data_IF_681124448111
#
_entry.id   IF_681124448111
#
_cell.length_a   1.000
_cell.length_b   1.000
_cell.length_c   1.000
_cell.angle_alpha   90.00
_cell.angle_beta   90.00
_cell.angle_gamma   90.00
#
_symmetry.space_group_name_H-M   'P 1'
#
loop_
_entity.id
_entity.type
_entity.pdbx_description
1 polymer ?
#
# COMPACT_ATOMS: atom_id res chain seq x y z
N UNK A 1 -7.85 -9.38 13.34
CA UNK A 1 -8.54 -9.02 12.14
C UNK A 1 -9.53 -8.25 12.54
N UNK A 2 -10.06 -6.90 12.03
CA UNK A 2 -11.16 -6.21 12.54
C UNK A 2 -12.48 -6.64 11.17
N UNK A 3 -12.41 -7.03 10.15
CA UNK A 3 -13.44 -7.19 9.26
C UNK A 3 -12.64 -8.08 8.46
N UNK A 4 -13.82 -9.33 8.33
CA UNK A 4 -13.58 -10.60 7.50
C UNK A 4 -14.33 -10.20 6.10
N UNK A 5 -13.08 -10.67 5.16
CA UNK A 5 -13.07 -10.44 3.64
C UNK A 5 -13.58 -11.52 3.07
N UNK A 6 -14.43 -11.35 2.12
CA UNK A 6 -14.99 -12.84 1.23
C UNK A 6 -14.69 -12.13 -0.18
N UNK A 7 -13.97 -13.13 -0.99
CA UNK A 7 -13.97 -13.10 -2.85
C UNK A 7 -15.50 -12.79 -3.13
N UNK A 8 -15.80 -12.53 -4.03
CA UNK A 8 -17.23 -12.13 -4.95
C UNK A 8 -17.99 -12.78 -4.49
N UNK A 9 -16.94 -14.45 -5.39
CA UNK A 9 -17.47 -15.44 -6.05
C UNK A 9 -17.98 -16.75 -4.23
N UNK A 10 -17.77 -16.05 -3.31
CA UNK A 10 -18.05 -16.82 -2.13
C UNK A 10 -19.57 -16.41 -1.79
N UNK A 11 -20.28 -15.46 -2.16
CA UNK A 11 -21.64 -15.05 -1.73
C UNK A 11 -22.36 -15.08 -2.31
N UNK A 12 -23.22 -16.26 -2.03
CA UNK A 12 -24.11 -16.90 -3.11
C UNK A 12 -25.78 -16.22 -2.34
N UNK A 13 -26.83 -15.70 -3.06
CA UNK A 13 -28.11 -15.50 -2.35
C UNK A 13 -27.87 -14.43 -1.35
N UNK A 14 -26.91 -13.96 -1.01
CA UNK A 14 -26.95 -12.97 0.05
C UNK A 14 -26.14 -13.81 1.28
N UNK A 15 -25.29 -15.14 0.98
CA UNK A 15 -25.21 -15.67 2.41
C UNK A 15 -23.24 -16.30 1.67
N UNK A 16 -22.95 -16.47 3.07
CA UNK A 16 -21.49 -17.36 2.55
C UNK A 16 -21.22 -17.77 3.67
N UNK A 17 -20.74 -19.71 2.97
CA UNK A 17 -20.20 -20.05 4.25
C UNK A 17 -18.81 -20.53 3.70
N UNK A 18 -18.06 -20.48 5.17
CA UNK A 18 -16.61 -20.89 5.04
C UNK A 18 -16.34 -21.86 6.34
N UNK A 19 -14.96 -22.46 6.53
CA UNK A 19 -14.23 -23.21 7.57
C UNK A 19 -13.08 -23.04 7.52
N UNK A 20 -12.31 -21.85 6.69
CA UNK A 20 -10.85 -21.78 6.87
C UNK A 20 -10.40 -21.23 8.61
N UNK A 21 -9.21 -20.00 8.14
CA UNK A 21 -8.54 -19.52 9.69
C UNK A 21 -9.56 -18.38 9.52
N UNK A 22 -10.89 -17.71 9.00
CA UNK A 22 -11.69 -17.35 9.20
C UNK A 22 -12.90 -17.34 9.75
N UNK A 23 -13.40 -18.79 9.93
CA UNK A 23 -14.34 -18.87 10.80
C UNK A 23 -13.15 -19.82 11.91
N UNK A 24 -12.14 -20.33 11.87
CA UNK A 24 -11.23 -20.38 13.56
C UNK A 24 -11.30 -19.21 14.16
N UNK A 25 -10.89 -18.07 13.62
CA UNK A 25 -10.90 -16.37 14.05
C UNK A 25 -12.51 -16.27 15.11
N UNK A 26 -13.49 -16.48 14.24
CA UNK A 26 -15.05 -16.50 14.70
C UNK A 26 -15.07 -17.07 15.99
N UNK A 27 -14.85 -18.66 15.36
CA UNK A 27 -15.24 -19.25 16.67
C UNK A 27 -14.02 -19.18 17.99
N UNK A 28 -13.19 -19.24 18.01
CA UNK A 28 -11.78 -19.65 18.62
C UNK A 28 -11.86 -18.04 19.33
N UNK A 29 -11.65 -16.78 18.92
CA UNK A 29 -11.29 -15.60 19.06
C UNK A 29 -12.32 -14.56 19.47
N UNK A 30 -13.68 -14.54 18.46
CA UNK A 30 -14.55 -13.73 18.98
C UNK A 30 -15.69 -14.51 19.46
N UNK A 31 -15.33 -15.94 20.22
CA UNK A 31 -16.36 -16.69 20.37
C UNK A 31 -18.11 -16.34 19.91
N UNK A 32 -17.74 -16.28 18.59
CA UNK A 32 -19.18 -16.35 17.35
C UNK A 32 -20.10 -17.16 18.19
N UNK A 33 -21.21 -16.86 17.86
CA UNK A 33 -22.66 -17.18 17.91
C UNK A 33 -23.75 -17.21 16.89
N UNK A 34 -24.54 -17.66 17.07
CA UNK A 34 -25.87 -17.58 16.14
C UNK A 34 -26.54 -16.22 16.51
N UNK A 35 -27.05 -15.50 15.33
CA UNK A 35 -27.48 -14.33 15.65
C UNK A 35 -26.46 -12.86 16.07
N UNK A 36 -25.50 -13.34 16.01
CA UNK A 36 -24.42 -12.21 16.46
C UNK A 36 -23.96 -11.47 14.79
N UNK A 37 -23.69 -10.13 15.02
CA UNK A 37 -23.29 -9.26 13.82
C UNK A 37 -21.94 -9.29 13.87
N UNK A 38 -21.25 -9.54 12.80
CA UNK A 38 -19.93 -9.69 12.45
C UNK A 38 -19.62 -8.22 11.42
N UNK A 39 -18.09 -7.46 11.74
CA UNK A 39 -18.06 -6.49 10.26
C UNK A 39 -17.37 -7.40 9.28
N UNK A 40 -18.19 -7.05 8.02
CA UNK A 40 -17.41 -7.85 6.88
C UNK A 40 -17.51 -7.18 5.35
N UNK A 41 -16.94 -7.36 4.15
CA UNK A 41 -16.68 -6.74 3.27
C UNK A 41 -16.44 -7.30 2.05
N UNK A 42 -16.55 -7.62 1.08
CA UNK A 42 -16.54 -8.25 -0.22
C UNK A 42 -14.88 -7.41 -0.90
N UNK A 43 -14.21 -8.08 -1.32
CA UNK A 43 -12.69 -7.71 -2.23
C UNK A 43 -12.83 -6.97 -3.44
N UNK A 44 -12.32 -5.99 -3.34
CA UNK A 44 -12.53 -4.57 -4.24
C UNK A 44 -13.76 -3.99 -4.21
N UNK A 45 -15.15 -4.61 -3.08
CA UNK A 45 -16.01 -4.02 -3.63
C UNK A 45 -16.74 -3.52 -1.78
N UNK A 46 -17.87 -3.05 -1.51
CA UNK A 46 -18.24 -2.74 -0.42
C UNK A 46 -18.14 -3.28 0.66
N UNK A 47 -18.12 -2.39 1.75
CA UNK A 47 -18.01 -2.86 3.02
C UNK A 47 -19.53 -3.25 3.96
N UNK A 48 -19.48 -3.96 5.07
CA UNK A 48 -21.15 -3.86 5.29
C UNK A 48 -20.88 -4.71 6.97
N UNK A 49 -22.13 -5.47 7.03
CA UNK A 49 -22.35 -6.69 8.51
C UNK A 49 -22.34 -7.84 7.87
N UNK A 50 -22.45 -8.75 8.76
CA UNK A 50 -22.79 -10.10 8.08
C UNK A 50 -23.31 -10.49 9.67
N UNK A 51 -24.73 -11.17 9.64
CA UNK A 51 -25.25 -12.20 10.55
C UNK A 51 -24.73 -13.42 10.72
N UNK A 52 -24.37 -14.07 11.57
CA UNK A 52 -24.01 -15.63 11.88
C UNK A 52 -25.84 -16.30 11.96
N UNK A 53 -25.58 -16.87 10.81
CA UNK A 53 -27.35 -17.74 10.90
C UNK A 53 -27.07 -19.01 11.38
N UNK A 54 -25.66 -19.73 11.31
CA UNK A 54 -25.51 -21.16 11.57
C UNK A 54 -24.01 -21.35 11.62
N UNK A 55 -23.78 -22.56 12.66
CA UNK A 55 -22.19 -22.79 13.17
C UNK A 55 -22.95 -24.47 12.97
N UNK A 56 -21.80 -25.09 12.39
CA UNK A 56 -22.03 -26.49 12.20
C UNK A 56 -20.50 -26.99 11.90
N UNK A 57 -19.90 -27.22 13.53
CA UNK A 57 -18.42 -27.73 13.52
C UNK A 57 -17.56 -27.00 13.53
N UNK A 58 -16.87 -26.60 12.46
CA UNK A 58 -15.50 -25.73 11.98
C UNK A 58 -16.38 -24.83 11.02
N UNK A 59 -17.45 -24.62 10.24
CA UNK A 59 -18.15 -24.18 9.35
C UNK A 59 -19.16 -23.03 9.62
N UNK A 60 -18.53 -21.87 9.74
CA UNK A 60 -20.16 -20.88 9.46
C UNK A 60 -20.69 -20.21 8.61
N UNK A 61 -21.97 -20.05 8.70
CA UNK A 61 -22.80 -19.24 7.41
C UNK A 61 -23.14 -18.21 8.44
N UNK A 62 -23.35 -17.48 7.09
CA UNK A 62 -23.79 -15.88 7.55
C UNK A 62 -24.37 -15.21 6.31
N UNK A 63 -25.57 -14.20 6.81
CA UNK A 63 -25.88 -13.19 6.06
C UNK A 63 -25.64 -12.11 5.62
N UNK A 64 -24.98 -12.11 4.38
CA UNK A 64 -24.39 -10.28 4.06
C UNK A 64 -25.20 -9.99 3.83
N UNK A 65 -24.64 -8.06 4.59
CA UNK A 65 -25.47 -7.25 3.80
C UNK A 65 -24.40 -5.97 3.63
N UNK A 66 -23.91 -5.78 2.52
CA UNK A 66 -22.78 -5.50 1.90
C UNK A 66 -23.13 -3.63 1.10
N UNK A 67 -23.58 -2.74 1.67
CA UNK A 67 -24.49 -1.34 0.89
C UNK A 67 -23.48 -0.50 0.95
N UNK A 68 -22.34 -0.29 1.95
CA UNK A 68 -21.28 0.83 2.18
C UNK A 68 -20.21 1.12 1.34
N UNK A 69 -19.78 1.87 0.51
CA UNK A 69 -18.12 2.07 0.04
C UNK A 69 -17.17 2.11 0.82
N UNK A 70 -16.43 1.22 0.21
CA UNK A 70 -14.65 1.08 0.64
C UNK A 70 -14.01 2.32 0.57
N UNK A 71 -13.38 2.73 1.77
CA UNK A 71 -12.63 3.51 1.62
C UNK A 71 -11.61 3.29 0.20
N UNK A 72 -10.95 4.65 -0.29
CA UNK A 72 -10.53 4.35 -1.84
C UNK A 72 -8.73 4.36 -1.48
N UNK A 73 -7.88 3.29 -2.24
CA UNK A 73 -6.57 3.76 -2.07
C UNK A 73 -6.49 5.51 -2.35
N UNK A 74 -4.89 5.26 -1.97
CA UNK A 74 -4.85 7.19 -2.55
C UNK A 74 -3.23 7.33 -3.05
N UNK A 75 -2.71 6.21 -3.24
CA UNK A 75 -1.20 6.35 -3.61
C UNK A 75 -0.89 4.98 -4.41
N UNK A 76 0.46 5.52 -5.29
CA UNK A 76 1.07 4.77 -5.87
C UNK A 76 2.36 4.93 -5.49
N UNK A 77 2.62 3.29 -5.45
CA UNK A 77 4.46 3.47 -5.26
C UNK A 77 5.40 3.07 -5.96
N UNK A 78 6.23 3.32 -6.44
CA UNK A 78 7.32 2.52 -7.04
C UNK A 78 8.21 2.27 -6.24
N UNK A 79 8.31 1.01 -5.98
CA UNK A 79 9.66 0.47 -4.79
C UNK A 79 10.71 -0.39 -5.54
N UNK A 80 11.68 0.23 -5.24
CA UNK A 80 13.22 -0.96 -5.28
C UNK A 80 13.08 -1.44 -3.97
N UNK A 81 12.26 -3.08 -4.35
CA UNK A 81 12.26 -3.79 -3.45
C UNK A 81 13.14 -3.84 -2.16
N UNK A 82 12.88 -4.30 -1.00
CA UNK A 82 13.94 -4.34 0.15
C UNK A 82 13.79 -5.96 -0.02
N UNK A 83 14.93 -6.48 0.97
CA UNK A 83 15.05 -8.15 1.16
C UNK A 83 13.79 -8.92 1.51
N UNK A 84 13.67 -9.94 1.05
CA UNK A 84 12.38 -10.76 0.83
C UNK A 84 11.61 -10.56 2.14
N UNK A 85 12.50 -11.20 3.16
CA UNK A 85 11.70 -11.10 4.40
C UNK A 85 11.02 -9.53 5.32
N UNK A 86 11.55 -8.56 4.73
CA UNK A 86 11.14 -7.23 4.75
C UNK A 86 10.25 -6.73 4.15
N UNK A 87 9.92 -7.30 2.72
CA UNK A 87 8.91 -6.99 1.95
C UNK A 87 7.68 -8.05 2.53
N UNK A 88 8.11 -9.27 2.90
CA UNK A 88 6.89 -10.07 3.09
C UNK A 88 6.12 -8.75 4.74
N UNK A 89 7.36 -8.43 5.40
CA UNK A 89 6.06 -7.80 6.50
C UNK A 89 5.40 -6.66 6.04
N UNK A 90 6.20 -5.75 4.70
CA UNK A 90 5.32 -4.79 4.39
C UNK A 90 4.41 -4.78 3.49
N UNK A 91 4.29 -5.66 2.94
CA UNK A 91 2.59 -6.00 2.19
C UNK A 91 1.64 -5.83 3.00
N UNK A 92 1.76 -6.45 3.82
CA UNK A 92 0.06 -6.32 5.11
C UNK A 92 0.24 -4.60 5.61
N UNK A 93 1.28 -4.39 5.27
CA UNK A 93 1.40 -2.47 6.01
C UNK A 93 1.01 -1.73 5.09
N UNK A 94 1.30 -1.72 3.82
CA UNK A 94 1.49 -0.97 2.43
C UNK A 94 -0.66 -1.40 2.00
N UNK A 95 -0.89 -2.09 2.52
CA UNK A 95 -2.34 -2.83 1.74
C UNK A 95 -3.72 -2.21 2.95
N UNK A 96 -2.67 -1.71 4.35
CA UNK A 96 -3.49 -1.17 5.61
C UNK A 96 -3.78 0.13 5.67
N UNK A 97 -2.43 0.91 4.69
CA UNK A 97 -2.02 2.51 4.57
C UNK A 97 -2.66 2.85 3.34
N UNK A 98 -3.84 2.06 2.45
CA UNK A 98 -4.30 2.25 1.28
C UNK A 98 -3.27 2.79 0.11
N UNK A 99 -2.37 1.78 0.00
CA UNK A 99 -1.27 2.04 -1.14
C UNK A 99 -1.80 1.24 -2.66
N UNK A 100 -2.58 1.84 -3.57
CA UNK A 100 -2.85 1.17 -4.62
C UNK A 100 -2.17 0.62 -5.59
N UNK A 101 -1.54 0.84 -6.13
CA UNK A 101 -0.80 -0.10 -6.51
C UNK A 101 0.82 0.46 -6.30
N UNK A 102 1.75 -1.02 -6.30
CA UNK A 102 3.04 -0.88 -5.98
C UNK A 102 3.49 -1.72 -7.10
N UNK A 103 4.28 -1.20 -7.72
CA UNK A 103 5.47 -1.03 -8.57
C UNK A 103 6.58 -1.08 -8.54
N UNK A 104 7.34 -2.44 -8.39
CA UNK A 104 8.29 -3.35 -8.51
C UNK A 104 9.55 -3.32 -9.50
N UNK A 105 10.61 -2.40 -9.03
CA UNK A 105 11.58 -1.64 -9.82
C UNK A 105 12.89 -2.30 -9.64
N UNK A 106 13.65 -2.83 -10.68
CA UNK A 106 14.72 -3.41 -10.77
C UNK A 106 15.88 -2.36 -10.70
N UNK A 107 16.47 -1.90 -9.60
CA UNK A 107 17.02 -0.65 -8.89
C UNK A 107 18.54 -1.22 -9.01
N UNK A 108 19.73 -0.64 -9.10
CA UNK A 108 20.90 -1.16 -9.42
C UNK A 108 21.30 -1.64 -7.92
N UNK A 109 21.14 -1.14 -6.59
CA UNK A 109 21.49 -1.93 -5.55
C UNK A 109 20.19 -2.98 -5.09
N UNK A 110 19.16 -3.22 -5.60
CA UNK A 110 18.24 -4.67 -5.19
C UNK A 110 19.29 -5.89 -5.43
N UNK A 111 18.80 -6.79 -4.97
CA UNK A 111 19.81 -7.62 -4.67
C UNK A 111 18.98 -8.82 -6.01
N UNK A 112 20.09 -9.28 -6.98
CA UNK A 112 18.97 -9.97 -7.87
C UNK A 112 18.75 -11.06 -7.66
N UNK A 113 18.66 -11.73 -6.32
CA UNK A 113 18.02 -13.05 -5.93
C UNK A 113 16.67 -13.02 -5.58
N UNK A 114 16.15 -10.88 -5.09
CA UNK A 114 14.82 -11.05 -5.18
C UNK A 114 13.97 -11.59 -6.42
N UNK A 115 14.10 -11.32 -7.61
CA UNK A 115 13.68 -11.74 -9.02
C UNK A 115 12.90 -13.30 -9.23
N UNK A 116 13.65 -13.80 -8.30
CA UNK A 116 13.41 -15.58 -8.36
C UNK A 116 12.52 -16.07 -7.36
N UNK A 117 12.40 -14.45 -5.47
CA UNK A 117 11.65 -15.20 -4.76
C UNK A 117 10.24 -15.43 -4.86
N UNK A 118 9.98 -16.36 -4.23
CA UNK A 118 8.67 -17.00 -4.57
C UNK A 118 7.27 -16.02 -3.79
N UNK A 119 7.93 -14.96 -3.00
CA UNK A 119 7.12 -13.69 -2.84
C UNK A 119 6.77 -12.96 -3.47
N UNK A 120 6.82 -13.46 -5.14
CA UNK A 120 6.70 -12.56 -6.22
C UNK A 120 5.31 -13.31 -7.18
N UNK A 121 4.95 -14.39 -6.13
CA UNK A 121 3.66 -15.11 -6.55
C UNK A 121 2.57 -14.53 -6.31
N UNK A 122 1.61 -14.48 -6.36
CA UNK A 122 0.38 -14.23 -6.32
C UNK A 122 -0.02 -14.83 -5.47
N UNK A 123 -0.45 -16.05 -5.31
CA UNK A 123 -0.57 -17.00 -4.13
C UNK A 123 0.24 -17.13 -2.85
N UNK A 124 1.02 -16.09 -2.62
CA UNK A 124 1.95 -16.01 -1.77
C UNK A 124 1.74 -14.52 -1.46
N UNK A 125 1.83 -13.59 -2.27
CA UNK A 125 1.83 -11.69 -1.58
C UNK A 125 0.31 -11.44 -1.61
N UNK A 126 -0.74 -12.10 -2.07
CA UNK A 126 -2.01 -11.71 -2.02
C UNK A 126 -2.63 -12.00 -0.58
N UNK A 127 -2.36 -13.06 -0.26
CA UNK A 127 -2.90 -12.91 1.14
C UNK A 127 -2.25 -12.29 2.50
N UNK A 128 -0.80 -12.15 1.94
CA UNK A 128 -0.36 -11.19 2.90
C UNK A 128 -1.32 -9.64 2.76
N UNK A 129 -1.70 -9.44 1.33
CA UNK A 129 -2.41 -8.22 1.14
C UNK A 129 -3.96 -7.63 1.92
N UNK A 130 -4.69 -9.16 1.49
CA UNK A 130 -5.92 -9.41 2.23
C UNK A 130 -5.54 -9.15 3.93
N UNK A 131 -4.61 -9.60 4.25
CA UNK A 131 -4.25 -9.56 5.99
C UNK A 131 -4.04 -8.03 6.50
N UNK A 132 -3.39 -7.37 5.61
CA UNK A 132 -3.75 -5.91 5.86
C UNK A 132 -5.07 -5.29 5.22
N UNK A 133 -5.71 -5.58 4.53
CA UNK A 133 -7.12 -4.38 4.27
C UNK A 133 -8.34 -5.52 5.75
N UNK A 134 -7.63 -6.51 5.61
CA UNK A 134 -8.97 -7.18 7.38
C UNK A 134 -8.12 -6.11 8.18
N UNK A 135 -7.29 -6.03 8.36
CA UNK A 135 -6.86 -5.21 9.85
C UNK A 135 -7.26 -3.77 9.98
N UNK A 136 -7.16 -3.13 8.45
CA UNK A 136 -7.57 -1.49 8.91
C UNK A 136 -9.18 -1.34 7.93
N UNK A 137 -9.94 -2.59 7.91
CA UNK A 137 -11.18 -2.38 7.24
C UNK A 137 -11.89 -1.94 6.02
N UNK A 138 -10.54 -2.27 5.20
CA UNK A 138 -10.78 -1.82 3.65
C UNK A 138 -10.96 -2.85 3.09
N UNK A 139 -11.34 -3.13 1.75
CA UNK A 139 -11.57 -3.98 0.77
C UNK A 139 -10.33 -3.84 -1.02
N UNK A 140 -10.00 -2.65 -0.89
CA UNK A 140 -9.32 -2.35 -1.87
C UNK A 140 -8.15 -2.76 -2.34
N UNK A 141 -7.73 -4.09 -3.03
CA UNK A 141 -6.60 -4.77 -3.18
C UNK A 141 -5.46 -4.11 -3.64
N UNK A 142 -4.39 -4.01 -3.21
CA UNK A 142 -3.78 -3.44 -3.99
C UNK A 142 -3.01 -4.07 -5.10
N UNK A 143 -2.56 -3.43 -6.39
CA UNK A 143 -2.19 -4.45 -7.72
C UNK A 143 -0.83 -4.00 -7.37
N UNK A 144 -0.11 -5.73 -7.71
CA UNK A 144 1.50 -5.51 -7.98
C UNK A 144 2.04 -5.82 -9.00
N UNK A 145 2.88 -5.09 -9.82
CA UNK A 145 3.54 -4.99 -11.14
C UNK A 145 5.39 -4.88 -10.91
N UNK A 146 5.67 -5.32 -11.61
CA UNK A 146 7.25 -5.86 -11.85
C UNK A 146 7.83 -5.48 -13.19
N UNK A 147 9.02 -4.82 -12.67
CA UNK A 147 9.52 -4.58 -13.94
C UNK A 147 11.47 -4.79 -13.65
N UNK A 148 12.35 -5.69 -14.17
CA UNK A 148 13.52 -6.12 -13.56
C UNK A 148 14.48 -4.66 -14.44
N UNK A 149 14.16 -4.37 -14.87
CA UNK A 149 15.32 -2.77 -15.24
C UNK A 149 14.27 -1.97 -14.61
N UNK A 150 15.08 -0.71 -13.83
CA UNK A 150 14.34 0.86 -13.70
C UNK A 150 14.40 1.65 -14.58
N UNK A 151 15.76 1.60 -15.34
CA UNK A 151 16.13 2.48 -16.27
C UNK A 151 14.78 2.44 -17.26
N UNK A 152 14.55 0.99 -18.16
CA UNK A 152 13.23 0.28 -18.82
C UNK A 152 11.97 1.35 -18.40
N UNK A 153 11.72 1.14 -17.07
CA UNK A 153 10.24 1.63 -16.59
C UNK A 153 10.47 3.13 -16.65
N UNK A 154 11.62 3.35 -15.97
CA UNK A 154 11.35 4.99 -15.81
C UNK A 154 11.22 5.69 -17.09
N UNK A 155 12.22 5.41 -18.23
CA UNK A 155 12.24 6.25 -19.86
C UNK A 155 10.76 5.71 -20.90
N UNK A 156 10.74 4.33 -20.24
CA UNK A 156 9.28 4.06 -21.63
C UNK A 156 8.02 3.72 -20.60
N UNK A 157 7.97 3.38 -19.12
CA UNK A 157 6.84 3.18 -18.68
C UNK A 157 6.26 3.77 -17.99
N UNK A 158 6.44 4.56 -17.36
CA UNK A 158 6.33 5.65 -15.96
C UNK A 158 5.23 6.26 -16.01
N UNK A 159 5.01 7.19 -17.46
CA UNK A 159 4.55 8.11 -17.80
C UNK A 159 3.12 7.83 -17.87
N UNK A 160 3.18 6.28 -18.94
CA UNK A 160 2.19 5.46 -19.11
C UNK A 160 1.10 4.85 -18.30
N UNK A 161 2.13 4.57 -16.94
CA UNK A 161 1.75 4.14 -15.74
C UNK A 161 0.93 5.14 -15.52
N UNK A 162 1.29 6.63 -15.00
CA UNK A 162 0.95 7.42 -13.84
C UNK A 162 0.63 8.66 -14.68
N UNK A 163 -0.61 8.43 -15.89
CA UNK A 163 -1.31 8.92 -16.35
C UNK A 163 -1.73 10.35 -15.39
N UNK A 164 -1.80 11.73 -15.90
CA UNK A 164 -2.04 12.68 -15.59
C UNK A 164 -1.20 13.51 -14.75
N UNK A 165 -1.21 14.60 -14.23
CA UNK A 165 -0.19 15.40 -13.37
C UNK A 165 -0.13 15.38 -11.60
N UNK A 166 -0.33 14.00 -11.66
CA UNK A 166 0.38 13.40 -10.50
C UNK A 166 1.42 13.90 -9.65
N UNK A 167 1.28 14.03 -8.62
CA UNK A 167 2.45 14.61 -7.80
C UNK A 167 3.21 13.62 -6.98
N UNK A 168 4.92 13.56 -7.77
CA UNK A 168 5.76 12.53 -7.46
C UNK A 168 6.62 13.20 -6.94
N UNK A 169 6.74 11.73 -5.96
CA UNK A 169 7.95 12.35 -4.98
C UNK A 169 8.71 11.01 -4.72
N UNK A 170 10.63 11.30 -5.05
CA UNK A 170 11.31 10.21 -4.21
C UNK A 170 11.54 10.70 -2.86
N UNK A 171 12.42 9.52 -2.53
CA UNK A 171 12.39 9.50 -1.52
C UNK A 171 13.86 9.41 -1.28
N UNK A 172 14.90 10.65 -0.40
CA UNK A 172 15.84 10.66 -0.76
C UNK A 172 16.45 11.40 0.39
N UNK A 173 17.47 10.89 1.53
CA UNK A 173 18.67 11.71 1.94
C UNK A 173 18.84 13.04 1.89
N UNK A 174 18.61 13.96 2.16
CA UNK A 174 19.06 15.04 2.34
C UNK A 174 20.17 15.73 2.78
N UNK A 175 20.84 16.05 2.02
CA UNK A 175 22.44 16.47 1.68
C UNK A 175 23.05 16.66 3.06
N UNK A 176 23.99 15.96 3.26
CA UNK A 176 24.44 17.09 4.83
C UNK A 176 25.41 17.94 4.36
N UNK A 177 24.34 19.15 4.39
CA UNK A 177 25.43 20.45 3.96
C UNK A 177 26.11 20.88 4.95
N UNK A 178 27.08 20.85 5.06
CA UNK A 178 28.33 21.75 6.09
C UNK A 178 28.00 22.84 5.95
N UNK A 179 27.84 23.60 7.04
CA UNK A 179 27.58 24.93 7.40
C UNK A 179 26.79 25.88 6.90
N UNK A 180 25.71 26.30 7.38
CA UNK A 180 25.01 27.35 6.93
C UNK A 180 23.50 27.85 6.72
N UNK A 181 22.99 26.46 6.04
CA UNK A 181 21.45 26.66 5.71
C UNK A 181 21.35 25.83 6.28
N UNK A 182 20.11 26.16 7.12
CA UNK A 182 19.12 25.24 7.66
C UNK A 182 18.08 24.51 6.99
N UNK A 183 18.15 23.00 7.15
CA UNK A 183 17.06 22.50 6.48
C UNK A 183 15.47 23.14 6.13
N UNK A 184 15.99 23.41 4.73
CA UNK A 184 14.56 24.02 4.64
C UNK A 184 13.52 22.90 5.02
N UNK A 185 12.37 23.33 5.95
CA UNK A 185 11.42 22.30 6.58
C UNK A 185 10.96 21.53 5.31
N UNK A 186 10.91 20.28 4.85
CA UNK A 186 9.95 19.43 3.62
C UNK A 186 8.54 19.85 4.12
N UNK A 187 8.25 20.28 5.56
CA UNK A 187 6.97 20.93 5.24
C UNK A 187 6.91 22.26 4.76
N UNK A 188 7.98 23.36 4.35
CA UNK A 188 7.52 24.25 3.78
C UNK A 188 7.56 23.88 2.63
N UNK A 189 8.32 23.45 1.86
CA UNK A 189 8.57 22.77 0.67
C UNK A 189 7.09 22.16 0.37
N UNK A 190 6.73 21.25 1.03
CA UNK A 190 5.05 20.36 0.19
C UNK A 190 4.02 21.56 0.59
N UNK A 191 4.10 22.66 1.64
CA UNK A 191 3.36 23.90 1.90
C UNK A 191 3.17 24.53 0.85
N UNK A 192 5.01 24.94 0.26
CA UNK A 192 4.72 26.05 -0.79
C UNK A 192 4.26 25.35 -2.12
N UNK A 193 4.33 23.89 -2.52
CA UNK A 193 4.18 23.16 -3.47
C UNK A 193 2.20 23.40 -3.77
N UNK A 194 1.79 22.33 -2.45
CA UNK A 194 0.19 22.51 -2.03
C UNK A 194 -0.01 23.60 -2.45
N UNK A 195 0.54 24.71 -2.03
CA UNK A 195 0.17 26.39 -1.85
C UNK A 195 0.58 26.88 -3.26
N UNK A 196 0.62 26.35 -3.61
CA UNK A 196 1.25 27.04 -5.33
C UNK A 196 0.22 26.85 -6.51
N UNK A 197 -1.04 25.36 -6.18
CA UNK A 197 -1.67 24.86 -6.89
C UNK A 197 -3.06 25.68 -6.33
N UNK A 198 -2.76 26.55 -5.36
CA UNK A 198 -4.33 27.51 -5.37
C UNK A 198 -5.77 26.84 -5.09
N UNK A 199 -5.67 25.46 -5.02
CA UNK A 199 -7.10 24.53 -4.82
C UNK A 199 -6.69 23.60 -4.31
N UNK A 200 -7.60 23.04 -3.13
CA UNK A 200 -7.45 21.51 -2.61
C UNK A 200 -6.48 21.21 -4.00
N UNK A 201 -5.61 19.96 -3.85
CA UNK A 201 -5.54 19.31 -4.76
C UNK A 201 -6.22 18.62 -5.84
N UNK A 202 -6.51 18.27 -7.15
CA UNK A 202 -7.20 17.87 -8.01
C UNK A 202 -6.98 16.42 -7.22
N UNK A 203 -8.17 15.52 -7.86
CA UNK A 203 -8.27 14.01 -7.00
C UNK A 203 -7.34 13.20 -8.06
N UNK A 204 -6.36 13.39 -7.87
CA UNK A 204 -4.89 12.60 -8.58
C UNK A 204 -4.22 12.30 -7.71
N UNK A 205 -3.62 10.95 -7.58
CA UNK A 205 -3.07 9.59 -6.83
C UNK A 205 -2.12 9.96 -7.15
N UNK A 206 -1.08 10.76 -5.86
CA UNK A 206 0.42 10.86 -5.37
C UNK A 206 1.00 9.80 -5.99
N UNK A 207 2.35 9.74 -6.51
CA UNK A 207 3.30 8.95 -6.52
C UNK A 207 4.83 8.57 -6.05
N UNK A 208 5.13 8.11 -5.31
CA UNK A 208 6.12 7.90 -4.08
C UNK A 208 7.26 7.18 -4.37
N UNK A 209 8.52 7.25 -5.04
CA UNK A 209 9.42 6.14 -5.03
C UNK A 209 9.83 6.10 -4.14
N UNK A 210 10.46 4.73 -3.40
CA UNK A 210 11.26 4.55 -2.54
C UNK A 210 12.58 3.10 -2.78
N UNK A 211 13.70 3.55 -2.54
CA UNK A 211 14.83 2.74 -2.52
C UNK A 211 15.00 1.69 -2.02
N UNK A 212 15.84 0.46 -2.35
CA UNK A 212 16.32 -0.21 -1.44
C UNK A 212 17.12 0.01 -0.61
N UNK A 213 17.64 -0.91 0.55
CA UNK A 213 18.58 -0.85 1.45
C UNK A 213 19.72 0.32 1.38
N UNK A 214 20.54 -0.30 0.57
CA UNK A 214 21.44 1.28 0.08
C UNK A 214 21.02 2.17 -0.82
N UNK A 215 19.65 2.32 -0.88
CA UNK A 215 18.95 4.13 -1.89
C UNK A 215 19.40 3.65 -3.02
N UNK A 216 18.76 5.08 -3.93
CA UNK A 216 19.09 5.00 -5.40
C UNK A 216 20.39 5.58 -5.03
N UNK A 217 21.16 5.24 -6.58
CA UNK A 217 22.29 5.77 -7.42
C UNK A 217 21.91 7.32 -7.54
N UNK A 218 22.69 8.13 -7.59
CA UNK A 218 22.72 9.39 -7.99
C UNK A 218 21.82 9.37 -9.12
N UNK A 219 22.48 8.58 -9.98
CA UNK A 219 21.97 8.59 -11.80
C UNK A 219 20.65 8.06 -11.96
N UNK A 220 19.88 7.33 -10.65
CA UNK A 220 19.01 7.12 -10.52
C UNK A 220 17.43 8.05 -10.21
N UNK A 221 17.99 8.94 -9.10
CA UNK A 221 17.70 9.75 -8.65
C UNK A 221 17.30 11.04 -9.42
N UNK A 222 18.93 10.99 -10.46
CA UNK A 222 18.34 12.24 -11.64
C UNK A 222 17.51 12.01 -13.19
N UNK A 223 16.88 10.65 -13.08
CA UNK A 223 16.04 9.86 -14.10
C UNK A 223 14.61 10.29 -13.60
N UNK A 224 14.72 10.22 -12.12
CA UNK A 224 13.25 10.27 -11.34
C UNK A 224 12.84 12.25 -11.73
N UNK A 225 13.74 12.82 -11.35
CA UNK A 225 13.52 13.94 -11.38
C UNK A 225 13.49 14.51 -12.65
N UNK A 226 14.09 14.28 -13.55
CA UNK A 226 13.62 14.51 -14.93
C UNK A 226 12.33 14.29 -15.76
N UNK A 227 11.38 13.23 -14.47
CA UNK A 227 10.65 12.50 -15.06
C UNK A 227 9.34 13.33 -13.78
N UNK A 228 9.84 14.80 -13.39
CA UNK A 228 9.16 15.47 -12.38
C UNK A 228 8.46 14.97 -11.11
N UNK A 229 10.06 13.99 -10.56
CA UNK A 229 9.60 13.63 -9.29
C UNK A 229 10.65 14.58 -8.11
N UNK A 230 10.02 14.94 -6.98
CA UNK A 230 10.28 16.15 -6.02
C UNK A 230 10.82 15.51 -5.10
N UNK A 231 12.42 15.67 -4.49
CA UNK A 231 13.14 14.60 -3.43
C UNK A 231 12.17 14.99 -1.93
N UNK A 232 12.06 13.85 -1.35
CA UNK A 232 11.66 14.31 -0.16
C UNK A 232 12.16 13.07 1.00
N UNK A 233 12.75 13.84 1.49
CA UNK A 233 13.53 13.40 3.07
C UNK A 233 12.61 13.39 3.88
N UNK A 234 13.26 12.80 5.21
CA UNK A 234 12.57 12.32 6.68
C UNK A 234 13.69 13.35 7.36
N UNK A 235 14.46 13.48 7.26
CA UNK A 235 15.80 14.10 7.84
C UNK A 235 17.07 13.92 7.86
N UNK A 236 17.92 14.04 8.94
CA UNK A 236 19.38 13.46 8.59
C UNK A 236 19.60 12.54 8.92
N UNK A 237 18.58 11.63 9.88
CA UNK A 237 18.39 10.17 10.02
C UNK A 237 18.64 9.21 8.88
N UNK A 238 19.38 8.35 8.81
CA UNK A 238 19.48 7.07 8.01
C UNK A 238 18.29 5.84 8.33
N UNK A 239 17.39 5.83 8.61
CA UNK A 239 16.02 5.26 8.14
C UNK A 239 16.39 3.35 7.65
N UNK A 240 16.18 2.44 8.22
CA UNK A 240 15.56 1.43 7.12
C UNK A 240 14.56 1.22 6.11
N UNK A 241 14.66 1.07 5.17
CA UNK A 241 13.42 0.92 4.40
C UNK A 241 12.28 0.78 4.39
N UNK A 242 11.57 -0.22 5.44
CA UNK A 242 10.73 0.05 6.21
C UNK A 242 10.25 0.88 6.98
N UNK A 243 11.06 1.25 7.79
CA UNK A 243 10.69 2.49 8.86
C UNK A 243 10.69 3.91 7.90
N UNK A 244 11.49 3.87 7.07
CA UNK A 244 11.44 5.11 5.73
C UNK A 244 10.18 5.48 5.11
N UNK A 245 9.66 4.00 4.80
CA UNK A 245 8.54 3.98 3.57
C UNK A 245 6.96 4.35 4.72
N UNK A 246 7.07 3.69 5.76
CA UNK A 246 5.94 3.70 6.45
C UNK A 246 5.92 5.22 7.11
N UNK A 247 6.84 5.84 7.64
CA UNK A 247 6.73 7.39 8.07
C UNK A 247 6.91 8.32 6.91
N UNK A 248 7.10 8.21 5.69
CA UNK A 248 6.74 8.98 4.37
C UNK A 248 5.70 8.35 4.05
N UNK A 249 4.81 7.37 3.86
CA UNK A 249 3.36 7.18 3.55
C UNK A 249 2.33 8.05 4.97
N UNK A 250 2.88 7.82 6.27
CA UNK A 250 1.93 8.62 6.82
C UNK A 250 1.94 10.19 6.82
N UNK A 251 3.09 10.47 5.84
CA UNK A 251 3.37 12.11 6.20
C UNK A 251 2.23 12.83 4.82
N UNK A 252 2.63 11.91 3.92
CA UNK A 252 1.60 11.77 2.44
C UNK A 252 -0.07 12.08 3.03
N UNK A 253 0.14 10.62 3.68
CA UNK A 253 -1.33 10.67 4.02
C UNK A 253 -2.38 12.38 5.04
N UNK A 254 -1.54 12.60 5.84
CA UNK A 254 -1.64 13.56 6.34
C UNK A 254 -2.58 14.89 5.23
N UNK A 255 -1.99 14.53 4.04
CA UNK A 255 -2.57 16.03 3.27
C UNK A 255 -3.28 15.29 1.70
N UNK A 256 -3.39 14.03 1.38
CA UNK A 256 -3.89 13.29 0.49
C UNK A 256 -4.99 12.50 0.80
N UNK A 257 -5.02 12.06 2.09
CA UNK A 257 -6.23 10.93 2.42
C UNK A 257 -7.09 11.73 3.49
N UNK A 258 -7.77 13.09 2.89
CA UNK A 258 -8.64 14.03 4.08
C UNK A 258 -9.80 14.06 3.26
#
# INVERSE_FOLDING_TARGET
MNRILFEPGEIHDGRATFSDVRAEHVLNVLHGTEGQTLKTGILDGPIGTSVIERIEGNAVTVRCTHETPSLQPWLDLVLAPPRPRAMKRLLPQLASLGVRRIVLVGAEKVEKAFWGAQLLKEEIYRPLLVDGLQQAGTTAVPTIETFKSFRHFVERKLDAHFEGQSTRFVAHPAPVSGHGGGPRSCAAEMSAEVGRAGARPSPQVPVLAVGPEGGWTDEEVGLLEEKGFVRMSLGPRILRTDTALIALLSRLMQIYDT
#
